data_IF_687455382856
#
_entry.id   IF_687455382856
#
_cell.length_a   1.000
_cell.length_b   1.000
_cell.length_c   1.000
_cell.angle_alpha   90.00
_cell.angle_beta   90.00
_cell.angle_gamma   90.00
#
_symmetry.space_group_name_H-M   'P 1'
#
loop_
_entity.id
_entity.type
_entity.pdbx_description
1 polymer ?
#
# COMPACT_ATOMS: atom_id res chain seq x y z
N UNK A 1 -61.82 0.32 50.21
CA UNK A 1 -62.31 -0.40 48.91
C UNK A 1 -61.53 0.14 47.69
N UNK A 2 -60.86 -0.61 47.08
CA UNK A 2 -59.70 -0.92 46.29
C UNK A 2 -59.90 -1.02 45.18
N UNK A 3 -60.00 -0.05 43.67
CA UNK A 3 -60.35 -0.92 42.74
C UNK A 3 -59.48 -1.27 41.55
N UNK A 4 -59.93 -1.91 40.51
CA UNK A 4 -58.61 -2.90 40.01
C UNK A 4 -58.80 -2.87 38.76
N UNK A 5 -58.51 -2.18 37.73
CA UNK A 5 -58.72 -2.03 36.66
C UNK A 5 -57.90 -0.95 36.26
N UNK A 6 -56.97 -1.05 36.00
CA UNK A 6 -55.45 -0.25 34.77
C UNK A 6 -54.82 -1.41 34.45
N UNK A 7 -55.48 -1.86 33.27
CA UNK A 7 -54.44 -3.25 32.61
C UNK A 7 -53.62 -2.98 32.10
N UNK A 8 -52.92 -1.36 31.52
CA UNK A 8 -51.79 -0.63 30.57
C UNK A 8 -50.36 -0.95 31.58
N UNK A 9 -50.76 -1.14 32.64
CA UNK A 9 -49.12 -1.58 33.67
C UNK A 9 -48.67 -2.56 33.46
N UNK A 10 -49.31 -3.19 32.79
CA UNK A 10 -48.73 -4.55 32.93
C UNK A 10 -47.71 -4.25 31.78
N UNK A 11 -48.21 -3.77 30.42
CA UNK A 11 -48.12 -3.73 29.45
C UNK A 11 -46.26 -2.72 29.64
N UNK A 12 -45.77 -2.04 30.09
CA UNK A 12 -44.82 -1.01 30.38
C UNK A 12 -43.93 -1.88 30.72
N UNK A 13 -44.00 -2.95 31.89
CA UNK A 13 -42.58 -3.39 32.45
C UNK A 13 -42.09 -4.34 32.05
N UNK A 14 -42.68 -5.07 30.77
CA UNK A 14 -42.32 -5.86 30.28
C UNK A 14 -40.92 -5.62 29.39
N UNK A 15 -40.90 -4.59 28.88
CA UNK A 15 -40.12 -3.41 28.10
C UNK A 15 -38.66 -3.18 28.53
N UNK A 16 -37.91 -3.84 29.76
CA UNK A 16 -37.28 -3.73 30.17
C UNK A 16 -35.76 -3.90 29.99
N UNK A 17 -36.02 -5.40 29.90
CA UNK A 17 -35.07 -6.45 29.74
C UNK A 17 -34.68 -6.09 28.04
N UNK A 18 -35.80 -6.50 26.98
CA UNK A 18 -35.22 -5.85 25.99
C UNK A 18 -35.14 -4.67 25.02
N UNK A 19 -34.97 -3.70 26.13
CA UNK A 19 -34.34 -2.57 25.65
C UNK A 19 -33.10 -2.50 26.14
N UNK A 20 -32.38 -2.78 26.88
CA UNK A 20 -31.31 -3.06 27.37
C UNK A 20 -29.96 -3.92 26.31
N UNK A 21 -30.74 -4.61 25.68
CA UNK A 21 -30.20 -5.85 24.50
C UNK A 21 -30.48 -4.64 23.27
N UNK A 22 -31.33 -4.15 22.67
CA UNK A 22 -32.07 -3.30 21.77
C UNK A 22 -30.81 -2.25 21.91
N UNK A 23 -30.88 -1.22 22.75
CA UNK A 23 -29.57 -0.06 22.69
C UNK A 23 -28.07 -0.83 22.97
N UNK A 24 -27.84 -1.99 23.27
CA UNK A 24 -26.62 -2.61 23.01
C UNK A 24 -26.11 -2.72 21.47
N UNK A 25 -27.55 -3.40 21.23
CA UNK A 25 -27.30 -4.31 19.79
C UNK A 25 -27.17 -2.68 18.93
N UNK A 26 -27.95 -1.46 19.41
CA UNK A 26 -27.70 -0.19 18.26
C UNK A 26 -25.97 0.33 18.64
N UNK A 27 -25.94 0.42 19.51
CA UNK A 27 -24.76 0.93 19.91
C UNK A 27 -23.41 -0.08 18.94
N UNK A 28 -23.52 -1.26 19.15
CA UNK A 28 -22.77 -1.76 18.39
C UNK A 28 -22.94 -1.79 16.69
N UNK A 29 -23.83 -1.41 16.52
CA UNK A 29 -24.01 -1.41 14.81
C UNK A 29 -23.22 0.05 14.48
N UNK A 30 -23.78 0.71 15.15
CA UNK A 30 -23.01 2.18 15.44
C UNK A 30 -21.68 2.34 14.92
N UNK A 31 -21.22 1.66 16.25
CA UNK A 31 -18.89 1.39 15.81
C UNK A 31 -19.08 0.80 14.96
N UNK A 32 -19.52 -0.54 14.60
CA UNK A 32 -19.39 -1.55 13.30
C UNK A 32 -19.50 -0.12 12.11
N UNK A 33 -20.44 0.57 11.60
CA UNK A 33 -20.74 1.56 10.81
C UNK A 33 -19.54 2.32 10.72
N UNK A 34 -19.16 3.20 11.80
CA UNK A 34 -18.07 3.74 11.96
C UNK A 34 -16.72 2.93 11.57
N UNK A 35 -16.47 2.03 12.32
CA UNK A 35 -14.97 1.40 11.77
C UNK A 35 -15.54 1.16 9.98
N UNK A 36 -16.27 0.71 10.14
CA UNK A 36 -16.47 0.33 8.59
C UNK A 36 -15.94 1.54 8.04
N UNK A 37 -16.60 2.68 7.90
CA UNK A 37 -16.71 4.20 7.31
C UNK A 37 -15.49 4.67 7.58
N UNK A 38 -14.97 4.75 8.49
CA UNK A 38 -13.04 5.14 8.82
C UNK A 38 -11.99 4.17 7.67
N UNK A 39 -11.83 3.04 7.72
CA UNK A 39 -11.81 2.16 7.19
C UNK A 39 -11.31 2.05 6.07
N UNK A 40 -12.91 2.28 4.76
CA UNK A 40 -13.40 1.68 3.71
C UNK A 40 -12.78 2.78 2.98
N UNK A 41 -12.88 4.03 3.83
CA UNK A 41 -12.44 5.46 2.95
C UNK A 41 -11.18 5.19 2.28
N UNK A 42 -10.26 4.98 3.28
CA UNK A 42 -8.74 4.79 3.01
C UNK A 42 -8.41 3.34 2.16
N UNK A 43 -8.59 2.35 2.36
CA UNK A 43 -8.12 1.37 1.89
C UNK A 43 -8.84 1.36 0.27
N UNK A 44 -10.19 1.88 -0.31
CA UNK A 44 -10.25 2.32 -1.91
C UNK A 44 -9.20 3.08 -2.24
N UNK A 45 -8.54 4.32 -1.71
CA UNK A 45 -7.16 4.78 -2.50
C UNK A 45 -6.14 4.32 -2.66
N UNK A 46 -5.96 3.84 -1.36
CA UNK A 46 -4.77 2.53 -1.56
C UNK A 46 -4.70 1.81 -3.04
N UNK A 47 -5.65 0.81 -3.08
CA UNK A 47 -5.88 0.20 -4.25
C UNK A 47 -5.39 0.88 -5.77
N UNK A 48 -5.63 2.09 -5.48
CA UNK A 48 -5.22 2.55 -7.17
C UNK A 48 -3.21 3.31 -7.31
N UNK A 49 -3.21 3.33 -6.02
CA UNK A 49 -1.78 3.99 -5.35
C UNK A 49 -0.73 2.65 -5.32
N UNK A 50 -1.40 1.44 -4.92
CA UNK A 50 -0.82 -0.07 -5.49
C UNK A 50 -0.68 -0.30 -6.93
N UNK A 51 -1.80 -0.04 -7.20
CA UNK A 51 -2.15 -0.64 -8.87
C UNK A 51 -0.93 0.16 -9.85
N UNK A 52 -0.85 1.41 -9.34
CA UNK A 52 0.27 2.62 -10.50
C UNK A 52 1.43 2.60 -9.88
N UNK A 53 1.68 1.84 -8.35
CA UNK A 53 2.87 1.78 -8.04
C UNK A 53 3.52 0.13 -8.60
N UNK A 54 3.00 -0.90 -8.71
CA UNK A 54 3.08 -2.08 -9.15
C UNK A 54 2.96 -1.95 -10.95
N UNK A 55 2.47 -1.14 -11.84
CA UNK A 55 2.93 -0.87 -13.14
C UNK A 55 4.07 -0.21 -13.30
N UNK A 56 4.36 0.76 -12.75
CA UNK A 56 5.23 1.27 -12.34
C UNK A 56 6.72 0.75 -12.31
N UNK A 57 6.56 -0.24 -10.94
CA UNK A 57 7.89 -1.13 -11.02
C UNK A 57 8.24 -2.40 -11.79
N UNK A 58 7.14 -2.79 -12.53
CA UNK A 58 7.02 -3.33 -13.57
C UNK A 58 7.78 -2.81 -14.88
N UNK A 59 7.73 -1.62 -15.49
CA UNK A 59 7.92 -1.11 -16.21
C UNK A 59 9.18 -0.43 -15.85
N UNK A 60 9.89 0.10 -14.83
CA UNK A 60 11.01 0.34 -14.39
C UNK A 60 12.43 -0.98 -14.34
N UNK A 61 11.74 -2.05 -14.03
CA UNK A 61 12.12 -3.69 -13.97
C UNK A 61 12.80 -3.62 -15.50
N UNK A 62 11.50 -3.52 -16.86
CA UNK A 62 12.07 -4.10 -18.40
C UNK A 62 12.83 -2.88 -18.61
N UNK A 63 13.00 -1.64 -18.30
CA UNK A 63 13.84 -0.64 -18.26
C UNK A 63 15.02 -0.93 -18.20
N UNK A 64 15.58 -1.14 -16.67
CA UNK A 64 16.50 -1.71 -15.67
C UNK A 64 17.28 -2.78 -16.65
N UNK A 65 16.50 -3.92 -17.08
CA UNK A 65 17.24 -5.09 -17.89
C UNK A 65 17.59 -4.59 -19.43
N UNK A 66 17.02 -3.68 -20.32
CA UNK A 66 17.15 -3.12 -21.25
C UNK A 66 18.74 -2.21 -21.61
N UNK A 67 18.63 -1.36 -19.96
CA UNK A 67 19.80 -0.48 -19.61
C UNK A 67 20.81 -1.25 -19.30
N UNK A 68 20.52 -2.47 -18.44
CA UNK A 68 22.52 -3.15 -18.59
C UNK A 68 22.89 -3.67 -19.80
N UNK A 69 21.73 -4.70 -20.67
CA UNK A 69 22.02 -5.00 -21.94
C UNK A 69 22.70 -4.07 -22.66
N UNK A 70 22.74 -2.77 -23.12
CA UNK A 70 22.87 -1.63 -23.53
C UNK A 70 24.08 -1.38 -23.42
N UNK A 71 24.44 -1.26 -22.01
CA UNK A 71 25.95 -1.23 -21.31
C UNK A 71 26.72 -2.40 -21.73
N UNK A 72 26.53 -3.20 -21.82
CA UNK A 72 27.33 -4.67 -21.78
C UNK A 72 27.34 -4.79 -23.51
N UNK A 73 26.79 -4.03 -24.15
CA UNK A 73 26.19 -4.50 -25.32
C UNK A 73 27.44 -3.38 -26.65
N UNK A 74 27.23 -2.12 -25.96
CA UNK A 74 27.99 -1.03 -26.37
C UNK A 74 29.37 -1.30 -25.91
N UNK A 75 30.15 -1.44 -24.75
CA UNK A 75 31.07 -1.96 -24.19
C UNK A 75 31.99 -3.00 -25.33
N UNK A 76 30.75 -4.34 -25.56
CA UNK A 76 31.69 -5.32 -26.62
C UNK A 76 31.20 -4.83 -27.96
N UNK A 77 30.89 -4.14 -28.61
CA UNK A 77 30.49 -3.65 -29.86
C UNK A 77 31.48 -2.76 -29.89
N UNK A 78 31.84 -1.82 -28.99
CA UNK A 78 33.03 -0.60 -29.51
C UNK A 78 34.12 -1.21 -29.33
N UNK A 79 34.70 -2.13 -28.53
CA UNK A 79 35.82 -2.51 -28.39
C UNK A 79 36.29 -4.32 -28.69
N UNK A 80 37.04 -4.01 -29.52
CA UNK A 80 37.21 -5.86 -29.56
C UNK A 80 38.57 -5.97 -28.57
N UNK A 81 39.04 -5.14 -27.70
CA UNK A 81 39.85 -5.55 -26.82
C UNK A 81 39.56 -6.54 -25.60
N UNK A 82 37.72 -6.01 -25.54
CA UNK A 82 37.40 -6.92 -24.82
C UNK A 82 36.59 -8.45 -24.63
N UNK A 83 37.41 -8.94 -26.17
CA UNK A 83 36.87 -10.01 -27.26
C UNK A 83 38.00 -10.98 -26.36
N UNK A 84 39.32 -10.85 -25.82
CA UNK A 84 40.42 -11.53 -24.99
C UNK A 84 39.98 -11.79 -23.82
N UNK A 85 41.49 -11.33 -23.10
CA UNK A 85 41.65 -11.51 -21.70
C UNK A 85 40.27 -10.32 -20.78
N UNK A 86 40.14 -9.34 -21.43
CA UNK A 86 39.21 -8.26 -20.88
C UNK A 86 38.08 -8.94 -20.88
N UNK A 87 37.59 -10.04 -21.38
CA UNK A 87 36.00 -9.92 -21.75
C UNK A 87 35.12 -10.36 -20.56
N UNK A 88 35.45 -10.29 -19.63
CA UNK A 88 35.02 -10.17 -18.22
C UNK A 88 34.45 -8.67 -17.69
N UNK A 89 35.18 -7.85 -18.10
CA UNK A 89 35.06 -6.35 -18.17
C UNK A 89 33.14 -5.71 -18.33
N UNK A 90 32.88 -6.11 -19.89
CA UNK A 90 31.38 -5.73 -19.89
C UNK A 90 30.30 -5.82 -18.64
N UNK A 91 31.01 -7.34 -18.68
CA UNK A 91 29.56 -8.23 -17.21
C UNK A 91 29.78 -7.19 -15.85
N UNK A 92 31.02 -6.72 -15.76
CA UNK A 92 31.10 -5.85 -14.66
C UNK A 92 30.77 -4.59 -14.53
N UNK A 93 30.99 -4.07 -15.83
CA UNK A 93 29.96 -2.53 -15.97
C UNK A 93 28.52 -2.76 -15.96
N UNK A 94 28.01 -4.28 -16.41
CA UNK A 94 26.26 -4.53 -16.40
C UNK A 94 26.21 -4.60 -14.95
N UNK A 95 26.80 -5.30 -13.59
CA UNK A 95 27.15 -5.37 -12.36
C UNK A 95 26.47 -3.85 -11.47
N UNK A 96 27.70 -3.39 -12.05
CA UNK A 96 28.09 -1.72 -11.73
C UNK A 96 26.27 -0.77 -11.91
N UNK A 97 26.35 -1.29 -13.43
CA UNK A 97 24.99 -0.81 -13.51
C UNK A 97 23.43 -0.99 -12.92
N UNK A 98 23.42 -1.85 -12.30
CA UNK A 98 22.41 -2.43 -11.19
C UNK A 98 22.43 -1.81 -10.09
N UNK A 99 24.22 -1.96 -9.39
CA UNK A 99 24.18 -0.71 -8.15
C UNK A 99 24.04 0.23 -8.51
N UNK A 100 24.26 0.90 -9.40
CA UNK A 100 24.18 2.41 -9.54
C UNK A 100 22.45 2.67 -9.88
N UNK A 101 21.86 1.74 -10.14
CA UNK A 101 20.40 1.79 -10.71
C UNK A 101 19.65 1.97 -8.69
N UNK A 102 20.13 0.78 -7.89
CA UNK A 102 19.92 0.38 -6.73
C UNK A 102 19.96 2.14 -5.67
N UNK A 103 20.74 1.98 -6.25
CA UNK A 103 21.38 3.74 -5.71
C UNK A 103 21.04 4.58 -5.78
N UNK A 104 20.54 4.79 -6.74
CA UNK A 104 19.46 5.62 -7.81
C UNK A 104 18.19 6.08 -6.79
N UNK A 105 17.48 4.70 -6.99
CA UNK A 105 16.32 4.64 -6.26
C UNK A 105 16.19 4.79 -5.14
N UNK A 106 17.27 4.34 -3.98
CA UNK A 106 17.46 4.98 -2.32
C UNK A 106 17.51 6.45 -2.38
N UNK A 107 18.40 7.10 -3.52
CA UNK A 107 18.52 8.50 -3.34
C UNK A 107 17.33 9.31 -3.71
N UNK A 108 16.56 8.82 -4.57
CA UNK A 108 15.34 9.51 -4.54
C UNK A 108 14.16 9.47 -3.34
N UNK A 109 14.40 7.73 -3.26
CA UNK A 109 13.07 7.69 -1.98
C UNK A 109 13.66 8.32 -0.64
N UNK A 110 15.12 8.81 -0.40
CA UNK A 110 15.10 9.87 0.80
C UNK A 110 15.17 11.34 0.52
N UNK A 111 15.33 11.44 -0.79
CA UNK A 111 15.28 13.21 -1.32
C UNK A 111 13.60 13.09 -0.65
N UNK A 112 13.21 12.39 -1.35
CA UNK A 112 11.20 12.83 -0.99
C UNK A 112 10.93 12.76 0.01
N UNK A 113 11.79 11.66 1.34
CA UNK A 113 11.35 11.74 2.64
C UNK A 113 11.71 13.34 3.35
N UNK A 114 13.02 13.66 3.31
CA UNK A 114 13.23 15.33 3.41
C UNK A 114 13.16 16.27 2.72
N UNK A 115 11.80 16.24 1.68
CA UNK A 115 11.06 17.20 1.59
C UNK A 115 9.75 17.30 2.41
N UNK A 116 9.19 16.34 2.39
CA UNK A 116 8.00 16.44 3.45
C UNK A 116 8.59 16.86 4.99
N UNK A 117 10.08 16.55 5.14
CA UNK A 117 10.07 17.36 6.84
C UNK A 117 10.44 18.68 6.88
N UNK A 118 10.19 19.32 5.98
CA UNK A 118 10.76 20.36 5.85
C UNK A 118 9.67 21.39 5.21
N UNK A 119 8.37 20.84 5.55
CA UNK A 119 6.76 21.17 4.84
C UNK A 119 6.89 21.56 6.50
#
# INVERSE_FOLDING_TARGET
MLNPKNPNLAGAMASSNGGLKADFDDLVSTLRAYVKQETLGPIRGLGRYLGFGLAGTACFAVAEVFLVLGVVRVLQSTNSVFQGNLGFVPYLAGFATCVAFISLTIFVLKRDQKRHANE
#
